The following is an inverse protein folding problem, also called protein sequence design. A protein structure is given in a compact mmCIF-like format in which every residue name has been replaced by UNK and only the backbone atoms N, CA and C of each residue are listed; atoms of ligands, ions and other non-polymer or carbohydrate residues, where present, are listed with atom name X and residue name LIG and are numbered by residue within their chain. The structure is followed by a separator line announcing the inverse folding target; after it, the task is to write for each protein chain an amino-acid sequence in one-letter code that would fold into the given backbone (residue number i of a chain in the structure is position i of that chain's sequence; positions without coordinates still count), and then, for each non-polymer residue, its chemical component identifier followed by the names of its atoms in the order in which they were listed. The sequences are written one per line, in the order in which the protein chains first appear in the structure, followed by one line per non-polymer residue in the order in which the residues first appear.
data_IF_006576130943
#
_entry.id   IF_006576130943
#
_cell.length_a   1.000
_cell.length_b   1.000
_cell.length_c   1.000
_cell.angle_alpha   90.00
_cell.angle_beta   90.00
_cell.angle_gamma   90.00
#
_symmetry.space_group_name_H-M   'P 1'
#
loop_
_entity.id
_entity.type
_entity.pdbx_description
1 polymer ?
#
# COMPACT_ATOMS: atom_id res chain seq x y z
N UNK A 1 25.02 -1.34 10.72
CA UNK A 1 24.37 -1.81 9.36
C UNK A 1 24.48 -1.24 8.39
N UNK A 2 24.29 -1.53 6.88
CA UNK A 2 25.19 -0.39 5.72
C UNK A 2 24.13 0.77 5.45
N UNK A 3 23.15 1.22 6.26
CA UNK A 3 22.48 2.49 5.45
C UNK A 3 21.46 2.61 7.35
N UNK A 4 22.49 3.07 8.16
CA UNK A 4 21.76 3.66 9.62
C UNK A 4 20.78 4.58 9.66
N UNK A 5 20.59 5.16 8.87
CA UNK A 5 19.39 6.51 8.40
C UNK A 5 18.15 6.04 7.51
N UNK A 6 17.89 4.71 7.16
CA UNK A 6 16.75 4.01 6.64
C UNK A 6 15.99 3.53 7.73
N UNK A 7 14.48 3.48 7.48
CA UNK A 7 13.37 3.40 8.03
C UNK A 7 12.50 2.71 7.80
N UNK A 8 12.39 1.63 8.64
CA UNK A 8 11.36 0.87 7.87
C UNK A 8 10.18 0.74 9.24
N UNK A 9 9.16 0.77 8.73
CA UNK A 9 7.72 1.31 9.39
C UNK A 9 6.43 0.00 8.38
N UNK A 10 5.86 -0.95 9.37
CA UNK A 10 5.03 -1.78 9.12
C UNK A 10 3.97 -1.74 9.48
N UNK A 11 2.83 -1.54 8.71
CA UNK A 11 1.68 -1.42 8.88
C UNK A 11 0.71 -2.35 8.28
N UNK A 12 -0.31 -2.69 8.87
CA UNK A 12 -1.52 -3.79 8.68
C UNK A 12 -2.64 -2.92 8.69
N UNK A 13 -3.61 -3.43 7.72
CA UNK A 13 -5.18 -2.44 7.61
C UNK A 13 -5.86 -3.58 7.43
N UNK A 14 -6.64 -3.59 7.95
CA UNK A 14 -8.21 -4.18 7.92
C UNK A 14 -9.45 -3.23 7.60
N UNK A 15 -10.74 -3.57 8.73
CA UNK A 15 -11.27 -2.59 8.61
C UNK A 15 -10.60 -0.82 9.38
N UNK A 16 -9.49 -1.30 10.37
CA UNK A 16 -8.41 -0.33 10.68
C UNK A 16 -7.00 -0.30 9.93
N UNK A 17 -6.21 0.60 10.66
CA UNK A 17 -4.95 0.38 10.29
C UNK A 17 -3.86 0.58 11.40
N UNK A 18 -2.93 -0.31 11.52
CA UNK A 18 -1.99 -0.01 13.11
C UNK A 18 -0.55 0.03 12.58
N UNK A 19 0.37 0.27 13.12
CA UNK A 19 1.94 -0.24 13.09
C UNK A 19 1.80 -2.13 13.69
N UNK A 20 2.73 -2.31 13.27
CA UNK A 20 3.41 -3.85 14.04
C UNK A 20 4.99 -3.79 13.73
N UNK A 21 5.54 -4.57 14.72
CA UNK A 21 7.12 -5.03 14.37
C UNK A 21 7.23 -6.07 13.27
N UNK A 22 8.43 -5.79 13.05
CA UNK A 22 8.38 -7.09 11.44
C UNK A 22 8.45 -8.26 12.61
N UNK A 23 8.73 -8.79 13.76
CA UNK A 23 8.66 -10.11 14.19
C UNK A 23 7.00 -10.48 14.60
N UNK A 24 6.45 -9.37 14.69
CA UNK A 24 5.12 -10.02 14.44
C UNK A 24 4.05 -10.08 13.55
N UNK A 25 5.17 -9.87 12.50
CA UNK A 25 4.62 -10.73 10.83
C UNK A 25 3.81 -12.06 11.04
N UNK A 26 4.37 -12.65 11.40
CA UNK A 26 4.02 -14.37 11.38
C UNK A 26 2.81 -14.87 12.17
N UNK A 27 3.01 -14.06 13.13
CA UNK A 27 1.44 -14.04 13.71
C UNK A 27 0.58 -13.70 13.61
N UNK A 28 0.37 -12.52 13.01
CA UNK A 28 -0.89 -12.14 11.97
C UNK A 28 -1.81 -13.00 11.85
N UNK A 29 -2.71 -12.85 12.39
CA UNK A 29 -3.95 -13.27 12.05
C UNK A 29 -5.01 -12.59 10.92
N UNK A 30 -5.29 -13.03 9.99
CA UNK A 30 -6.48 -12.65 8.65
C UNK A 30 -7.43 -13.01 9.31
N UNK A 31 -8.17 -12.39 10.15
CA UNK A 31 -9.99 -11.95 10.32
C UNK A 31 -10.13 -11.38 9.56
N UNK A 32 -12.00 -11.73 9.78
CA UNK A 32 -13.04 -11.72 8.46
C UNK A 32 -13.07 -9.70 8.46
N UNK A 33 -11.83 -9.57 7.48
CA UNK A 33 -11.91 -7.65 7.52
C UNK A 33 -12.35 -7.50 6.47
N UNK A 34 -12.98 -6.07 6.17
CA UNK A 34 -12.69 -5.61 4.92
C UNK A 34 -11.32 -4.67 4.81
N UNK A 35 -10.85 -4.58 3.22
CA UNK A 35 -9.91 -3.84 2.84
C UNK A 35 -9.93 -2.29 2.77
N UNK A 36 -9.79 -1.59 4.17
CA UNK A 36 -9.77 0.13 4.50
C UNK A 36 -8.49 0.68 4.08
N UNK A 37 -8.10 0.50 2.33
CA UNK A 37 -6.57 1.14 2.09
C UNK A 37 -6.29 2.26 2.47
N UNK A 38 -8.12 3.29 2.27
CA UNK A 38 -7.82 4.85 3.19
C UNK A 38 -7.11 5.11 4.31
N UNK A 39 -7.25 3.68 5.58
CA UNK A 39 -7.02 3.43 6.89
C UNK A 39 -5.26 3.46 6.92
N UNK A 40 -5.10 2.79 5.65
CA UNK A 40 -3.58 2.57 5.71
C UNK A 40 -2.85 3.91 5.13
N UNK A 41 -3.46 4.01 4.18
CA UNK A 41 -2.78 5.34 3.50
C UNK A 41 -2.56 6.59 4.28
N UNK A 42 -3.50 7.07 4.97
CA UNK A 42 -3.64 7.80 5.70
C UNK A 42 -2.15 7.54 7.07
N UNK A 43 -2.08 6.22 7.96
CA UNK A 43 -1.74 6.08 8.61
C UNK A 43 -0.27 5.80 7.87
N UNK A 44 0.32 5.66 6.93
CA UNK A 44 1.48 5.92 6.76
C UNK A 44 1.91 6.94 5.92
N UNK A 45 1.23 7.80 5.19
CA UNK A 45 1.30 9.28 5.14
C UNK A 45 1.90 10.24 6.65
N UNK A 46 0.78 9.69 7.82
CA UNK A 46 1.58 10.53 9.07
C UNK A 46 2.85 10.29 9.42
N UNK A 47 2.85 9.00 9.34
CA UNK A 47 4.20 7.96 9.88
C UNK A 47 5.21 8.95 8.63
N UNK A 48 5.43 9.12 7.73
CA UNK A 48 6.56 9.58 6.68
C UNK A 48 6.26 10.88 6.32
N UNK A 49 5.43 11.60 6.80
CA UNK A 49 5.41 13.31 7.63
C UNK A 49 6.10 13.74 8.56
N UNK A 50 6.81 12.37 9.66
CA UNK A 50 7.35 12.73 10.66
C UNK A 50 9.13 12.55 10.16
N UNK A 51 9.14 11.86 9.38
CA UNK A 51 10.75 11.24 9.09
C UNK A 51 11.22 12.41 7.84
N UNK A 52 12.72 13.15 8.51
CA UNK A 52 13.31 13.65 7.78
C UNK A 52 13.72 13.39 6.09
N UNK A 53 13.87 12.08 6.30
CA UNK A 53 14.14 11.89 4.98
C UNK A 53 13.47 12.39 3.71
N UNK A 54 14.33 12.40 2.82
CA UNK A 54 13.61 13.28 1.41
C UNK A 54 12.76 12.05 0.38
N UNK A 55 13.63 10.93 0.35
CA UNK A 55 12.96 9.59 -0.29
C UNK A 55 12.10 8.70 0.57
N UNK A 56 10.80 9.07 0.47
CA UNK A 56 9.49 8.61 0.90
C UNK A 56 8.62 7.15 0.06
N UNK A 57 8.53 6.82 0.62
CA UNK A 57 8.03 5.69 -0.18
C UNK A 57 7.14 4.52 0.23
N UNK A 58 5.98 4.03 -0.22
CA UNK A 58 4.74 2.53 0.51
C UNK A 58 4.97 1.75 -0.62
N UNK A 59 5.47 0.64 0.12
CA UNK A 59 4.93 -0.56 -0.34
C UNK A 59 4.13 -1.26 0.02
N UNK A 60 2.41 -1.25 -0.82
CA UNK A 60 1.57 -1.94 -0.49
C UNK A 60 1.55 -3.18 -1.33
N UNK A 61 1.05 -4.17 -0.01
CA UNK A 61 0.52 -5.45 -0.57
C UNK A 61 -0.53 -6.06 0.08
N UNK A 62 -1.48 -6.35 -1.57
CA UNK A 62 -2.83 -6.61 -1.57
C UNK A 62 -3.29 -7.66 -2.20
N UNK A 63 -4.30 -8.37 -1.65
CA UNK A 63 -5.07 -9.13 -2.24
C UNK A 63 -6.50 -8.94 -3.01
N UNK A 64 -6.74 -7.71 -2.22
CA UNK A 64 -7.85 -7.65 -2.46
C UNK A 64 -8.43 -5.42 -2.75
N UNK A 65 -9.35 -5.51 -4.01
CA UNK A 65 -9.94 -4.19 -3.55
C UNK A 65 -10.20 -2.99 -2.47
N UNK A 66 -10.08 -2.29 -2.55
CA UNK A 66 -10.87 -1.31 -1.40
C UNK A 66 -12.55 -1.54 -1.36
N UNK A 67 -12.50 -1.78 -0.15
CA UNK A 67 -14.14 -2.73 0.53
C UNK A 67 -14.70 -1.30 1.59
N UNK A 68 -14.01 -0.81 2.31
CA UNK A 68 -14.76 -0.25 3.70
C UNK A 68 -13.83 1.48 3.40
N UNK A 69 -14.71 2.39 4.22
CA UNK A 69 -14.62 3.63 4.91
C UNK A 69 -14.65 3.41 6.07
N UNK A 70 -13.86 4.23 7.26
CA UNK A 70 -14.09 4.70 8.32
C UNK A 70 -14.61 5.70 8.25
N UNK A 71 -16.23 6.06 8.80
CA UNK A 71 -17.05 7.26 9.39
C UNK A 71 -17.41 7.86 9.88
N UNK A 72 -16.75 8.62 11.10
CA UNK A 72 -16.43 8.49 12.37
C UNK A 72 -16.27 7.47 13.39
N UNK A 73 -17.73 7.12 14.03
CA UNK A 73 -17.36 5.30 14.69
C UNK A 73 -18.07 4.50 14.23
N UNK A 74 -18.39 4.77 12.66
CA UNK A 74 -19.00 3.98 12.03
C UNK A 74 -18.41 3.32 10.64
N UNK A 75 -18.77 2.17 9.73
CA UNK A 75 -17.48 1.77 8.45
C UNK A 75 -18.89 1.44 7.45
N UNK A 76 -18.52 2.64 6.53
CA UNK A 76 -19.21 2.08 5.27
C UNK A 76 -18.62 1.45 4.60
N UNK A 77 -19.40 -0.07 3.92
CA UNK A 77 -18.65 -1.23 3.51
C UNK A 77 -19.62 -1.58 2.46
N UNK A 78 -18.74 -1.75 1.36
CA UNK A 78 -19.25 -1.97 0.07
C UNK A 78 -18.14 -3.56 -0.37
N UNK A 79 -18.59 -4.48 -0.63
CA UNK A 79 -17.21 -5.54 -0.93
C UNK A 79 -18.20 -5.62 -2.98
N UNK A 80 -19.53 -5.51 -2.95
CA UNK A 80 -19.84 -5.45 -4.74
C UNK A 80 -19.04 -4.55 -5.44
N UNK A 81 -18.16 -5.37 -6.13
CA UNK A 81 -17.65 -3.95 -7.62
C UNK A 81 -16.94 -3.22 -6.88
N UNK A 82 -16.37 -2.19 -7.66
CA UNK A 82 -15.78 -0.83 -7.09
C UNK A 82 -16.92 0.08 -6.97
N UNK A 83 -16.72 0.14 -5.55
CA UNK A 83 -17.88 1.02 -5.05
C UNK A 83 -17.08 2.44 -5.48
N UNK A 84 -18.00 3.77 -6.04
CA UNK A 84 -17.36 4.42 -6.05
C UNK A 84 -17.16 5.88 -5.33
N UNK A 85 -17.70 5.62 -4.44
CA UNK A 85 -17.05 6.17 -3.01
C UNK A 85 -16.08 5.60 -2.22
N UNK A 86 -16.04 4.62 -2.04
CA UNK A 86 -14.84 4.27 -1.93
C UNK A 86 -13.45 4.10 -2.46
N UNK A 87 -13.38 4.12 -4.05
CA UNK A 87 -12.23 4.31 -5.14
C UNK A 87 -11.80 5.58 -4.36
N UNK A 88 -12.97 6.61 -5.00
CA UNK A 88 -12.57 7.85 -5.37
C UNK A 88 -12.01 8.40 -4.29
N UNK A 89 -12.28 7.83 -2.98
CA UNK A 89 -11.35 8.55 -1.60
C UNK A 89 -10.13 8.10 -1.47
N UNK A 90 -9.76 6.74 -2.05
CA UNK A 90 -8.57 5.97 -2.46
C UNK A 90 -7.78 6.39 -2.99
N UNK A 91 -8.52 6.91 -4.45
CA UNK A 91 -7.33 7.10 -5.28
C UNK A 91 -6.81 8.98 -5.03
N UNK A 92 -8.00 9.70 -4.36
CA UNK A 92 -7.38 11.34 -3.48
C UNK A 92 -6.24 11.38 -2.91
N UNK A 93 -6.32 9.85 -1.72
CA UNK A 93 -4.80 9.85 -1.25
C UNK A 93 -3.92 9.44 -2.38
N UNK A 94 -4.32 8.39 -2.92
CA UNK A 94 -3.35 8.49 -4.19
C UNK A 94 -2.22 9.56 -4.84
N UNK A 95 -3.17 10.56 -5.00
CA UNK A 95 -2.93 11.96 -5.27
C UNK A 95 -2.11 12.57 -4.42
N UNK A 96 -2.60 12.60 -3.64
CA UNK A 96 -2.16 13.44 -2.05
C UNK A 96 -0.33 13.21 -1.66
N UNK A 97 -0.26 11.80 -2.03
CA UNK A 97 0.82 11.08 -1.95
C UNK A 97 1.92 11.39 -2.62
N UNK A 98 1.59 11.38 -3.92
CA UNK A 98 2.14 11.18 -5.34
C UNK A 98 2.86 13.18 -4.88
N UNK A 99 1.67 14.24 -4.43
CA UNK A 99 2.07 15.74 -4.09
C UNK A 99 3.23 16.13 -2.99
N UNK A 100 3.02 14.59 -2.20
CA UNK A 100 4.07 14.66 -1.35
C UNK A 100 5.43 14.22 -1.73
N UNK A 101 5.67 13.80 -2.67
CA UNK A 101 7.01 12.91 -3.21
C UNK A 101 6.67 11.49 -2.56
N UNK A 102 5.41 11.08 -2.17
CA UNK A 102 5.56 9.46 -1.78
C UNK A 102 5.13 8.59 -2.66
N UNK A 103 6.18 7.92 -3.48
CA UNK A 103 6.28 6.97 -4.36
C UNK A 103 5.19 5.29 -4.08
N UNK A 104 3.93 5.37 -4.37
CA UNK A 104 3.21 3.89 -4.16
C UNK A 104 3.79 2.81 -5.24
N UNK A 105 4.75 1.21 -4.20
CA UNK A 105 4.12 0.23 -5.58
C UNK A 105 3.49 -0.75 -4.95
N UNK A 106 2.47 -1.45 -5.89
CA UNK A 106 1.46 -2.10 -4.88
C UNK A 106 2.15 -3.79 -5.81
N UNK A 107 2.29 -4.63 -4.86
CA UNK A 107 2.09 -6.30 -5.21
C UNK A 107 0.36 -6.47 -5.17
N UNK A 108 -0.15 -6.81 -6.57
CA UNK A 108 -1.43 -7.53 -6.49
C UNK A 108 -1.00 -8.86 -6.05
N UNK A 109 -1.29 -9.72 -5.25
CA UNK A 109 -1.49 -11.06 -4.80
C UNK A 109 -2.69 -11.77 -5.24
N UNK A 110 -3.69 -11.44 -6.22
CA UNK A 110 -4.90 -11.52 -6.52
C UNK A 110 -4.94 -12.10 -7.87
N UNK A 111 -6.28 -12.75 -8.56
CA UNK A 111 -6.89 -12.49 -10.28
C UNK A 111 -7.85 -11.83 -9.99
N UNK A 112 -8.47 -10.80 -9.31
CA UNK A 112 -9.82 -10.23 -9.43
C UNK A 112 -9.73 -8.93 -10.37
N UNK A 113 -10.58 -9.59 -11.04
CA UNK A 113 -10.49 -8.23 -12.45
C UNK A 113 -11.09 -6.76 -12.06
N UNK A 114 -12.15 -6.54 -10.77
CA UNK A 114 -11.85 -5.38 -9.84
C UNK A 114 -10.79 -4.86 -9.62
N UNK A 115 -10.09 -5.88 -9.03
CA UNK A 115 -9.04 -5.20 -8.23
C UNK A 115 -7.66 -4.32 -8.99
N UNK A 116 -7.68 -5.72 -10.52
CA UNK A 116 -6.59 -5.00 -10.96
C UNK A 116 -7.11 -3.30 -11.81
N UNK A 117 -8.19 -3.83 -12.06
CA UNK A 117 -8.56 -2.31 -12.74
C UNK A 117 -8.76 -1.16 -11.83
N UNK A 118 -8.86 -1.61 -10.38
CA UNK A 118 -8.23 -0.57 -9.51
C UNK A 118 -7.17 -0.28 -9.35
N UNK A 119 -6.25 -1.41 -9.04
CA UNK A 119 -4.42 -1.43 -9.24
C UNK A 119 -3.93 -0.56 -10.16
N UNK A 120 -4.72 -0.60 -11.39
CA UNK A 120 -4.40 0.34 -12.60
C UNK A 120 -4.52 2.17 -12.33
N UNK A 121 -5.72 2.32 -11.71
CA UNK A 121 -5.88 3.63 -11.77
C UNK A 121 -5.28 4.23 -10.73
N UNK A 122 -5.11 3.23 -9.64
CA UNK A 122 -4.18 3.78 -8.62
C UNK A 122 -3.04 3.95 -8.91
N UNK A 123 -2.13 3.32 -9.74
CA UNK A 123 -1.11 3.08 -10.15
C UNK A 123 -0.55 4.37 -11.05
N UNK A 124 -1.80 4.85 -11.52
CA UNK A 124 -1.45 6.03 -12.49
C UNK A 124 -2.04 7.33 -11.89
N UNK A 125 -2.79 6.91 -10.91
CA UNK A 125 -2.85 8.72 -9.88
C UNK A 125 -2.00 8.75 -9.37
N UNK A 126 -0.63 8.03 -8.86
CA UNK A 126 0.11 8.13 -8.18
C UNK A 126 1.64 8.17 -8.67
N UNK A 127 1.32 7.76 -10.30
CA UNK A 127 2.36 7.60 -10.78
C UNK A 127 3.57 6.77 -10.02
N UNK A 128 2.96 5.64 -9.53
CA UNK A 128 3.59 5.06 -9.14
C UNK A 128 4.12 3.50 -10.19
N UNK A 129 4.39 2.20 -9.24
CA UNK A 129 4.23 0.86 -10.08
C UNK A 129 3.68 0.23 -9.39
N UNK A 130 3.17 -0.90 -10.26
CA UNK A 130 2.41 -1.95 -9.89
C UNK A 130 2.94 -3.35 -10.44
N UNK A 131 2.80 -4.46 -9.69
CA UNK A 131 3.38 -5.53 -9.69
C UNK A 131 2.33 -6.77 -9.73
N UNK A 132 2.03 -7.58 -10.95
CA UNK A 132 1.02 -8.16 -10.91
C UNK A 132 1.51 -9.78 -10.49
N UNK A 133 1.35 -10.18 -9.26
CA UNK A 133 2.55 -11.30 -8.89
C UNK A 133 1.62 -12.69 -8.42
N UNK A 134 1.71 -13.96 -8.71
CA UNK A 134 1.25 -15.03 -8.10
C UNK A 134 1.81 -15.27 -6.88
N UNK A 135 1.04 -15.48 -5.62
CA UNK A 135 1.61 -16.53 -4.31
C UNK A 135 2.87 -16.03 -4.14
N UNK A 136 3.28 -17.16 -5.69
CA UNK A 136 5.21 -17.84 -5.69
C UNK A 136 6.28 -16.62 -5.72
N UNK A 137 5.27 -15.82 -6.70
CA UNK A 137 6.62 -14.78 -7.88
C UNK A 137 6.90 -13.93 -7.06
N UNK A 138 5.90 -13.15 -5.81
CA UNK A 138 6.23 -12.07 -5.19
C UNK A 138 7.34 -12.00 -4.67
N UNK A 139 8.38 -12.10 -4.18
CA UNK A 139 9.57 -12.48 -3.40
C UNK A 139 10.18 -12.12 -4.57
N UNK A 140 10.70 -12.85 -5.94
CA UNK A 140 11.44 -12.60 -7.14
C UNK A 140 11.40 -11.27 -7.56
N UNK A 141 10.13 -10.69 -7.78
CA UNK A 141 10.07 -9.56 -8.20
C UNK A 141 10.63 -8.26 -7.63
N UNK A 142 10.24 -8.38 -5.80
CA UNK A 142 11.33 -7.76 -4.90
C UNK A 142 12.66 -7.24 -5.41
N UNK A 143 13.59 -8.48 -5.00
CA UNK A 143 14.86 -8.51 -5.70
C UNK A 143 15.14 -7.96 -6.41
N UNK A 144 14.21 -8.47 -7.53
CA UNK A 144 15.13 -7.51 -9.49
C UNK A 144 14.74 -6.56 -8.98
N UNK A 145 14.03 -5.33 -8.40
CA UNK A 145 13.54 -3.99 -8.62
C UNK A 145 14.70 -3.34 -7.44
N UNK A 146 15.14 -3.91 -6.56
CA UNK A 146 15.32 -3.21 -5.77
C UNK A 146 17.29 -3.08 -6.08
N UNK A 147 17.58 -4.74 -7.22
CA UNK A 147 18.74 -4.66 -7.66
C UNK A 147 19.08 -3.19 -8.51
N UNK A 148 18.00 -2.81 -9.29
CA UNK A 148 17.46 -2.50 -10.88
C UNK A 148 17.54 -0.99 -9.67
N UNK A 149 16.57 -0.28 -8.82
CA UNK A 149 16.93 0.82 -8.54
C UNK A 149 18.60 0.84 -7.93
N UNK A 150 19.27 0.15 -7.28
CA UNK A 150 20.47 0.63 -6.52
C UNK A 150 21.49 0.12 -8.02
N UNK A 151 21.35 0.19 -8.99
CA UNK A 151 22.14 0.23 -10.36
C UNK A 151 21.86 1.64 -10.93
N UNK A 152 20.74 2.44 -10.58
CA UNK A 152 20.57 3.27 -11.20
C UNK A 152 21.23 4.34 -10.09
N UNK A 153 21.13 4.49 -8.93
CA UNK A 153 21.83 5.11 -8.12
C UNK A 153 22.51 5.36 -7.75
N UNK A 154 23.64 4.22 -8.52
CA UNK A 154 24.87 4.40 -8.48
C UNK A 154 25.83 4.60 -9.61
N UNK A 155 25.20 5.59 -10.46
CA UNK A 155 25.80 5.75 -11.69
C UNK A 155 25.61 7.46 -11.46
#
# INVERSE_FOLDING_TARGET
TRYPQDTLDVIVFGNDAWQIEIRDLPYLEVGPYHTNTVAGLELAMDILRRRKNPNKQIFMITDGKPTCLKEGLNYYKNSFGLDRKIVNRTLRLAMQCRKLDILITTFMVARDPYLQRFVQDFTRTNNGKAFYTSLKGLGEYIFEDYVRNRRRRVR
#
